data_IF_085813285195
#
_entry.id   IF_085813285195
#
_cell.length_a   1.000
_cell.length_b   1.000
_cell.length_c   1.000
_cell.angle_alpha   90.00
_cell.angle_beta   90.00
_cell.angle_gamma   90.00
#
_symmetry.space_group_name_H-M   'P 1'
#
loop_
_entity.id
_entity.type
_entity.pdbx_description
1 polymer ?
#
# COMPACT_ATOMS: atom_id res chain seq x y z
N UNK A 1 2.82 -10.24 18.09
CA UNK A 1 2.00 -9.03 17.50
C UNK A 1 1.05 -8.34 18.89
N UNK A 2 1.41 -7.08 19.21
CA UNK A 2 0.73 -6.38 20.29
C UNK A 2 -0.63 -5.83 19.74
N UNK A 3 -1.56 -5.68 20.34
CA UNK A 3 -2.98 -5.31 20.30
C UNK A 3 -3.24 -4.60 21.50
N UNK A 4 -4.13 -3.69 21.04
CA UNK A 4 -4.76 -2.84 22.11
C UNK A 4 -6.15 -2.81 21.91
N UNK A 5 -6.96 -1.64 22.29
CA UNK A 5 -8.09 -1.62 22.28
C UNK A 5 -8.66 -1.35 20.52
N UNK A 6 -8.30 -0.18 19.91
CA UNK A 6 -7.90 0.23 18.67
C UNK A 6 -6.91 0.24 17.94
N UNK A 7 -5.72 -0.49 17.75
CA UNK A 7 -4.30 -0.52 17.22
C UNK A 7 -4.07 -2.48 17.44
N UNK A 8 -3.09 -2.69 16.38
CA UNK A 8 -2.98 -3.83 16.55
C UNK A 8 -1.27 -3.52 15.95
N UNK A 9 -0.10 -4.01 16.71
CA UNK A 9 0.97 -3.57 16.15
C UNK A 9 2.02 -5.27 15.57
N UNK A 10 2.28 -5.03 14.40
CA UNK A 10 2.90 -6.01 13.43
C UNK A 10 4.26 -5.93 14.07
N UNK A 11 4.93 -6.22 14.77
CA UNK A 11 5.95 -6.22 15.52
C UNK A 11 6.98 -6.56 15.21
N UNK A 12 7.45 -6.47 14.15
CA UNK A 12 8.96 -6.88 13.47
C UNK A 12 9.91 -6.32 13.17
N UNK A 13 11.18 -6.40 13.79
CA UNK A 13 12.49 -5.83 14.02
C UNK A 13 12.88 -5.33 12.77
N UNK A 14 12.44 -5.72 11.81
CA UNK A 14 12.85 -5.32 10.04
C UNK A 14 11.82 -5.70 9.53
N UNK A 15 11.89 -5.10 8.19
CA UNK A 15 10.99 -5.00 7.05
C UNK A 15 10.60 -6.62 6.59
N UNK A 16 11.34 -7.59 6.59
CA UNK A 16 11.11 -9.10 6.68
C UNK A 16 10.26 -9.68 6.96
N UNK A 17 10.30 -9.33 8.92
CA UNK A 17 9.84 -9.97 9.68
C UNK A 17 8.18 -9.31 9.74
N UNK A 18 8.31 -7.82 9.20
CA UNK A 18 7.20 -7.24 8.90
C UNK A 18 6.15 -7.53 7.96
N UNK A 19 6.91 -7.94 6.81
CA UNK A 19 6.21 -8.76 5.27
C UNK A 19 5.96 -9.91 6.13
N UNK A 20 6.60 -10.98 6.88
CA UNK A 20 6.26 -12.19 7.25
C UNK A 20 4.96 -12.06 8.09
N UNK A 21 5.04 -11.10 9.24
CA UNK A 21 3.76 -11.18 10.44
C UNK A 21 2.57 -10.57 9.76
N UNK A 22 2.50 -9.09 8.43
CA UNK A 22 1.65 -8.91 7.94
C UNK A 22 0.77 -10.34 6.98
N UNK A 23 1.99 -10.73 6.68
CA UNK A 23 0.97 -11.72 5.40
C UNK A 23 0.26 -12.80 6.40
N UNK A 24 0.64 -13.62 7.59
CA UNK A 24 -0.16 -14.07 8.42
C UNK A 24 -1.14 -13.65 9.05
N UNK A 25 -0.75 -12.38 9.38
CA UNK A 25 -2.69 -11.70 9.70
C UNK A 25 -3.49 -12.00 9.07
N UNK A 26 -3.16 -11.45 7.35
CA UNK A 26 -4.46 -11.27 6.17
C UNK A 26 -4.95 -13.03 6.10
N UNK A 27 -3.50 -13.71 6.02
CA UNK A 27 -4.04 -15.14 6.11
C UNK A 27 -3.44 -15.97 7.49
N UNK A 28 -4.52 -16.54 8.24
CA UNK A 28 -4.02 -17.02 9.01
C UNK A 28 -3.51 -18.78 8.79
N UNK A 29 -4.28 -19.01 7.55
CA UNK A 29 -3.85 -20.47 6.97
C UNK A 29 -4.11 -21.60 7.98
N UNK A 30 -5.03 -21.20 8.89
CA UNK A 30 -5.36 -22.27 10.13
C UNK A 30 -6.78 -23.77 9.32
N UNK A 31 -7.15 -23.22 8.54
CA UNK A 31 -7.89 -23.77 7.84
C UNK A 31 -8.40 -23.81 6.40
N UNK A 32 -9.05 -24.90 5.43
CA UNK A 32 -9.02 -24.42 3.91
C UNK A 32 -9.82 -23.28 3.52
N UNK A 33 -9.04 -23.17 2.67
CA UNK A 33 -9.77 -21.80 2.36
C UNK A 33 -9.46 -20.22 3.01
N UNK A 34 -8.62 -20.43 3.99
CA UNK A 34 -7.76 -18.75 4.51
C UNK A 34 -6.45 -19.44 4.03
N UNK A 35 -5.93 -19.97 3.11
CA UNK A 35 -4.60 -20.26 2.38
C UNK A 35 -4.63 -18.99 1.18
N UNK A 36 -3.44 -18.59 0.80
CA UNK A 36 -3.08 -17.27 -0.29
C UNK A 36 -2.93 -18.68 -1.47
N UNK A 37 -3.35 -18.48 -2.74
CA UNK A 37 -3.58 -18.91 -3.70
C UNK A 37 -2.19 -18.65 -4.22
N UNK A 38 -1.31 -17.68 -4.02
CA UNK A 38 -0.03 -17.17 -4.86
C UNK A 38 0.38 -15.85 -3.41
N UNK A 39 2.23 -16.07 -3.15
CA UNK A 39 2.56 -15.31 -2.72
C UNK A 39 3.62 -14.76 -3.21
N UNK A 40 3.80 -13.27 -3.30
CA UNK A 40 4.75 -12.63 -4.31
C UNK A 40 5.95 -12.72 -3.37
N UNK A 41 7.26 -12.72 -3.77
CA UNK A 41 8.62 -12.58 -3.08
C UNK A 41 9.20 -11.20 -4.02
N UNK A 42 9.35 -10.55 -3.35
CA UNK A 42 10.26 -9.11 -3.25
C UNK A 42 11.06 -8.82 -3.32
N UNK A 43 12.60 -8.21 -3.86
CA UNK A 43 13.48 -8.02 -3.24
C UNK A 43 13.80 -7.07 -2.26
N UNK A 44 14.37 -7.09 -0.95
CA UNK A 44 15.07 -5.84 0.03
C UNK A 44 16.02 -5.27 -0.67
N UNK A 45 16.76 -5.33 -2.11
CA UNK A 45 17.69 -4.37 -2.27
C UNK A 45 16.70 -3.33 -3.64
N UNK A 46 15.79 -3.88 -3.62
CA UNK A 46 14.70 -2.74 -4.59
C UNK A 46 13.66 -2.67 -4.08
N UNK A 47 13.28 -1.37 -3.26
CA UNK A 47 12.44 -0.97 -2.83
C UNK A 47 10.92 -0.19 -3.96
N UNK A 48 11.54 -0.02 -4.84
CA UNK A 48 10.68 0.11 -6.06
C UNK A 48 9.85 -0.97 -6.62
N UNK A 49 10.84 -2.24 -7.12
CA UNK A 49 10.43 -2.98 -7.10
C UNK A 49 8.70 -4.02 -6.47
N UNK A 50 9.66 -3.62 -5.11
CA UNK A 50 8.69 -4.44 -3.88
C UNK A 50 7.60 -3.24 -3.70
N UNK A 51 7.46 -1.91 -3.80
CA UNK A 51 6.29 -1.44 -3.97
C UNK A 51 5.09 -1.38 -5.12
N UNK A 52 6.09 -1.70 -6.16
CA UNK A 52 5.31 -2.29 -7.62
C UNK A 52 4.52 -3.56 -7.27
N UNK A 53 5.45 -4.39 -6.91
CA UNK A 53 4.75 -5.98 -6.68
C UNK A 53 3.47 -5.72 -5.66
N UNK A 54 3.47 -4.60 -4.63
CA UNK A 54 1.90 -4.81 -4.46
C UNK A 54 0.56 -4.59 -5.00
N UNK A 55 0.78 -4.08 -6.28
CA UNK A 55 -0.29 -4.21 -7.06
C UNK A 55 -0.64 -5.87 -6.98
N UNK A 56 -0.28 -6.89 -7.10
CA UNK A 56 -0.23 -8.24 -7.42
C UNK A 56 -1.36 -8.78 -6.10
N UNK A 57 -1.45 -8.04 -4.97
CA UNK A 57 -2.47 -8.38 -3.97
C UNK A 57 -3.86 -7.66 -4.17
N UNK A 58 -4.27 -7.01 -5.22
CA UNK A 58 -5.31 -6.82 -5.61
C UNK A 58 -5.92 -8.07 -6.84
N UNK A 59 -7.17 -8.31 -7.05
CA UNK A 59 -7.51 -8.76 -7.95
C UNK A 59 -6.84 -9.45 -9.57
N UNK A 60 -6.90 -10.75 -9.85
CA UNK A 60 -7.72 -11.07 -9.06
C UNK A 60 -6.41 -12.50 -8.45
N UNK A 61 -5.02 -11.98 -7.57
CA UNK A 61 -4.52 -12.93 -7.62
C UNK A 61 -4.49 -13.12 -5.45
N UNK A 62 -4.76 -11.77 -4.91
CA UNK A 62 -4.34 -11.01 -3.83
C UNK A 62 -3.14 -12.47 -3.15
N UNK A 63 -2.26 -12.11 -4.05
CA UNK A 63 -0.97 -12.38 -3.32
C UNK A 63 -0.29 -11.22 -2.02
N UNK A 64 -0.27 -11.83 -0.74
CA UNK A 64 0.87 -11.19 -0.56
C UNK A 64 1.98 -10.93 -0.25
N UNK A 65 2.49 -9.68 -0.14
CA UNK A 65 4.10 -9.13 -0.53
C UNK A 65 4.83 -10.24 0.76
N UNK A 66 6.03 -11.07 0.54
CA UNK A 66 7.02 -10.85 1.40
C UNK A 66 8.55 -10.66 0.82
N UNK A 67 9.52 -10.43 1.94
CA UNK A 67 10.66 -9.85 1.48
C UNK A 67 11.51 -10.97 1.30
N UNK A 68 12.35 -11.04 0.15
CA UNK A 68 13.67 -11.94 -0.24
C UNK A 68 15.19 -11.06 -0.13
N UNK A 69 16.15 -11.79 0.32
CA UNK A 69 17.75 -11.02 0.18
C UNK A 69 17.93 -11.52 -1.38
N UNK A 70 18.78 -11.24 -1.75
CA UNK A 70 19.41 -11.80 -3.22
C UNK A 70 20.00 -12.86 -3.48
N UNK A 71 20.90 -13.96 -2.74
CA UNK A 71 21.07 -14.89 -2.43
C UNK A 71 20.89 -15.83 -1.67
N UNK A 72 19.45 -15.75 -0.90
CA UNK A 72 18.96 -16.95 0.41
C UNK A 72 17.44 -16.27 0.95
N UNK A 73 16.70 -17.05 1.14
CA UNK A 73 15.51 -16.98 1.57
C UNK A 73 15.34 -16.68 3.22
N UNK A 74 15.23 -15.52 3.59
CA UNK A 74 15.14 -15.18 5.13
C UNK A 74 14.80 -16.34 5.83
N UNK A 75 14.90 -16.32 7.03
CA UNK A 75 14.04 -17.15 8.17
C UNK A 75 12.78 -17.22 8.18
N UNK A 76 12.49 -16.05 8.24
CA UNK A 76 11.36 -15.38 8.44
C UNK A 76 10.16 -15.53 7.28
N UNK A 77 10.87 -15.08 6.29
CA UNK A 77 9.98 -15.40 4.98
C UNK A 77 10.63 -17.08 4.64
N UNK A 78 10.84 -17.70 4.99
CA UNK A 78 10.80 -19.57 4.91
C UNK A 78 9.63 -20.25 5.50
N UNK A 79 9.28 -19.42 6.62
CA UNK A 79 8.83 -20.10 7.63
C UNK A 79 7.01 -19.17 7.36
N UNK A 80 7.23 -18.11 7.02
CA UNK A 80 5.99 -17.70 6.96
C UNK A 80 5.74 -18.32 5.39
N UNK A 81 6.17 -18.25 4.65
CA UNK A 81 5.86 -18.98 3.34
C UNK A 81 5.39 -20.74 3.71
N UNK A 82 5.88 -21.75 4.38
CA UNK A 82 5.95 -23.11 5.23
C UNK A 82 4.27 -22.75 5.92
N UNK A 83 4.20 -21.48 6.71
CA UNK A 83 2.72 -21.90 7.33
C UNK A 83 1.54 -20.82 6.22
N UNK A 84 2.46 -19.94 5.68
CA UNK A 84 1.28 -19.81 4.51
C UNK A 84 0.58 -21.00 3.35
N UNK A 85 1.30 -21.58 3.31
CA UNK A 85 1.25 -23.34 2.26
C UNK A 85 0.63 -22.60 0.85
N UNK A 86 0.95 -21.77 0.25
CA UNK A 86 0.35 -21.79 -0.84
C UNK A 86 -0.22 -22.54 -1.90
N UNK A 87 -1.44 -22.67 -2.44
CA UNK A 87 -2.17 -23.40 -3.11
C UNK A 87 -1.61 -23.68 -4.61
N UNK A 88 -1.19 -22.58 -5.01
CA UNK A 88 -1.20 -22.76 -6.71
C UNK A 88 -2.83 -21.71 -7.07
N UNK A 89 -2.20 -20.91 -8.40
CA UNK A 89 -3.28 -20.74 -9.68
C UNK A 89 -2.93 -20.86 -10.69
N UNK A 90 -4.26 -21.37 -11.57
CA UNK A 90 -4.58 -21.54 -12.77
C UNK A 90 -4.42 -20.15 -13.67
N UNK A 91 -4.05 -18.93 -12.92
CA UNK A 91 -4.10 -17.30 -13.85
C UNK A 91 -2.40 -17.46 -13.99
N UNK A 92 -1.68 -17.83 -13.52
CA UNK A 92 -0.27 -18.27 -13.27
C UNK A 92 0.61 -19.31 -13.34
N UNK A 93 -0.62 -20.41 -14.35
CA UNK A 93 0.63 -21.70 -14.83
C UNK A 93 0.47 -22.74 -13.51
N UNK A 94 -0.28 -22.29 -12.04
CA UNK A 94 -0.43 -23.52 -11.24
C UNK A 94 0.66 -22.64 -10.61
N UNK A 95 1.59 -21.62 -10.61
CA UNK A 95 2.00 -21.04 -9.86
C UNK A 95 1.78 -20.45 -8.31
N UNK A 96 2.58 -20.96 -7.34
CA UNK A 96 2.32 -21.08 -5.95
C UNK A 96 3.32 -19.70 -5.47
N UNK A 97 4.66 -19.62 -5.87
CA UNK A 97 4.96 -18.25 -5.85
C UNK A 97 5.27 -17.08 -6.70
N UNK A 98 5.06 -16.21 -6.80
CA UNK A 98 5.93 -14.92 -7.93
C UNK A 98 6.67 -14.32 -7.66
N UNK A 99 8.23 -14.13 -8.40
CA UNK A 99 9.68 -13.82 -7.77
C UNK A 99 9.70 -12.24 -8.57
N UNK A 100 10.21 -11.55 -7.91
CA UNK A 100 9.81 -9.66 -8.68
C UNK A 100 11.63 -10.18 -8.60
N UNK A 101 12.62 -10.25 -9.71
CA UNK A 101 13.53 -10.01 -9.94
C UNK A 101 14.22 -10.84 -9.62
N UNK A 102 15.59 -11.12 -8.95
CA UNK A 102 16.68 -12.08 -8.70
C UNK A 102 16.45 -12.27 -7.39
N UNK A 103 15.17 -12.68 -7.20
CA UNK A 103 15.06 -13.05 -5.43
C UNK A 103 15.21 -14.85 -5.60
N UNK A 104 16.32 -15.48 -4.73
CA UNK A 104 15.72 -16.86 -4.69
C UNK A 104 14.47 -17.68 -4.74
N UNK A 105 14.71 -19.05 -5.83
CA UNK A 105 13.16 -19.73 -5.60
C UNK A 105 13.24 -20.64 -4.24
N UNK A 106 11.82 -20.55 -4.13
CA UNK A 106 11.68 -21.18 -2.19
C UNK A 106 11.72 -23.13 -3.14
N UNK A 107 12.31 -23.84 -2.52
CA UNK A 107 12.32 -25.34 -2.65
C UNK A 107 11.65 -25.46 -2.70
N UNK A 108 10.73 -26.63 -3.24
CA UNK A 108 9.05 -27.24 -3.34
C UNK A 108 8.19 -26.92 -3.76
N UNK A 109 8.40 -25.41 -4.42
CA UNK A 109 7.29 -24.54 -4.75
C UNK A 109 7.42 -24.18 -6.15
N UNK A 110 6.13 -24.27 -7.07
CA UNK A 110 5.99 -24.25 -8.15
C UNK A 110 6.02 -22.26 -8.42
N UNK A 111 6.89 -21.59 -9.39
CA UNK A 111 7.40 -19.98 -9.14
C UNK A 111 7.40 -19.80 -10.64
N UNK A 112 6.63 -19.13 -10.59
CA UNK A 112 7.03 -18.12 -11.71
C UNK A 112 7.78 -16.58 -11.54
N UNK A 113 8.61 -16.02 -12.58
CA UNK A 113 9.47 -15.17 -12.19
C UNK A 113 9.28 -13.68 -13.18
N UNK A 114 9.13 -12.86 -12.55
CA UNK A 114 9.47 -11.71 -13.12
C UNK A 114 10.29 -11.14 -13.60
N UNK A 115 11.09 -10.65 -14.94
CA UNK A 115 12.01 -10.22 -15.18
C UNK A 115 12.08 -9.14 -15.69
N UNK A 116 13.28 -7.77 -15.08
CA UNK A 116 13.63 -6.55 -15.80
C UNK A 116 14.80 -5.82 -15.43
N UNK A 117 15.17 -5.25 -16.25
CA UNK A 117 16.88 -4.76 -15.90
C UNK A 117 16.55 -3.15 -15.04
N UNK A 118 16.65 -4.07 -13.87
CA UNK A 118 16.52 -2.51 -12.85
C UNK A 118 15.11 -2.17 -12.92
N UNK A 119 14.82 -1.23 -11.60
CA UNK A 119 13.33 -0.45 -11.15
C UNK A 119 12.35 -0.11 -11.93
N UNK A 120 12.58 0.39 -13.01
CA UNK A 120 11.60 1.00 -14.01
C UNK A 120 11.06 -0.38 -14.48
N UNK A 121 12.16 -1.07 -15.53
CA UNK A 121 11.59 -2.27 -16.13
C UNK A 121 11.12 -3.51 -15.23
N UNK A 122 11.09 -3.77 -13.94
CA UNK A 122 10.49 -4.31 -13.44
C UNK A 122 9.14 -3.78 -13.07
N UNK A 123 9.44 -2.69 -13.02
CA UNK A 123 7.71 -2.26 -12.23
C UNK A 123 6.45 -1.73 -13.71
N UNK A 124 7.36 -1.90 -14.86
CA UNK A 124 6.48 -2.34 -16.40
C UNK A 124 6.39 -3.62 -16.68
N UNK A 125 6.90 -4.34 -15.82
CA UNK A 125 6.87 -6.00 -15.66
C UNK A 125 5.68 -6.73 -15.44
N UNK A 126 5.74 -5.92 -14.12
CA UNK A 126 5.03 -6.37 -12.84
C UNK A 126 3.45 -5.52 -13.28
N UNK A 127 3.19 -4.61 -13.82
CA UNK A 127 2.05 -4.02 -14.80
C UNK A 127 1.35 -4.94 -15.69
N UNK A 128 3.09 -5.02 -16.49
CA UNK A 128 1.81 -5.89 -17.31
C UNK A 128 1.73 -7.03 -17.30
N UNK A 129 2.13 -7.76 -15.70
CA UNK A 129 1.70 -9.37 -15.63
C UNK A 129 0.38 -9.12 -15.01
N UNK A 130 0.16 -7.62 -14.03
CA UNK A 130 -1.61 -7.13 -13.52
C UNK A 130 -2.41 -7.27 -14.90
N UNK A 131 -1.92 -6.43 -15.58
CA UNK A 131 -2.71 -6.50 -17.13
C UNK A 131 -3.65 -7.34 -17.62
N UNK A 132 -2.68 -8.45 -17.93
CA UNK A 132 -2.53 -9.85 -18.60
C UNK A 132 -4.01 -10.36 -17.87
N UNK A 133 -3.54 -10.77 -16.41
CA UNK A 133 -4.47 -11.35 -15.22
C UNK A 133 -5.68 -10.31 -15.18
N UNK A 134 -6.00 -9.26 -14.83
CA UNK A 134 -7.14 -8.55 -15.30
C UNK A 134 -8.03 -8.63 -16.89
N UNK A 135 -7.11 -9.14 -17.36
CA UNK A 135 -7.61 -8.66 -18.99
C UNK A 135 -7.38 -7.43 -19.62
N UNK A 136 -7.00 -6.83 -19.11
CA UNK A 136 -6.87 -5.15 -19.92
C UNK A 136 -5.62 -4.12 -18.96
N UNK A 137 -5.61 -3.64 -19.70
CA UNK A 137 -4.44 -2.33 -18.53
C UNK A 137 -5.19 -1.27 -17.93
N UNK A 138 -5.19 -0.86 -16.35
CA UNK A 138 -5.73 -0.63 -15.47
C UNK A 138 -5.97 1.01 -16.35
N UNK A 139 -7.11 1.62 -16.29
CA UNK A 139 -7.94 2.83 -16.84
C UNK A 139 -6.66 3.86 -15.86
N UNK A 140 -5.74 3.79 -14.95
CA UNK A 140 -5.23 4.61 -13.72
C UNK A 140 -4.01 3.98 -13.85
N UNK A 141 -2.76 4.93 -13.71
CA UNK A 141 -1.71 4.20 -13.01
C UNK A 141 -1.34 5.82 -12.24
N UNK A 142 -0.77 5.20 -11.24
CA UNK A 142 0.13 5.72 -10.15
C UNK A 142 1.61 6.15 -10.60
N UNK A 143 2.35 7.39 -10.79
CA UNK A 143 3.74 7.71 -10.97
C UNK A 143 3.78 8.27 -9.62
N UNK A 144 5.28 7.54 -8.93
CA UNK A 144 5.78 7.94 -7.69
C UNK A 144 7.43 8.15 -8.23
N UNK A 145 8.24 9.21 -7.49
CA UNK A 145 9.55 9.35 -7.70
C UNK A 145 10.62 7.94 -7.45
N UNK A 146 11.48 7.94 -8.45
CA UNK A 146 12.12 6.54 -7.93
C UNK A 146 13.79 7.04 -6.99
N UNK A 147 13.90 8.44 -6.71
CA UNK A 147 14.65 8.93 -5.89
C UNK A 147 14.03 9.57 -4.44
N UNK A 148 12.75 9.24 -4.11
CA UNK A 148 11.80 9.76 -2.83
C UNK A 148 10.74 8.76 -2.49
N UNK A 149 11.95 7.71 -1.68
CA UNK A 149 10.85 6.77 -1.16
C UNK A 149 9.72 6.50 -0.09
N UNK A 150 9.98 7.55 0.36
CA UNK A 150 8.92 7.98 1.46
C UNK A 150 7.70 8.85 0.54
N UNK A 151 7.94 9.30 -0.42
CA UNK A 151 6.60 9.56 -1.22
C UNK A 151 6.20 8.99 -2.11
N UNK A 152 6.34 7.62 -2.29
CA UNK A 152 6.16 6.52 -3.01
C UNK A 152 5.79 5.51 -2.23
N UNK A 153 5.62 5.32 -0.69
CA UNK A 153 5.15 4.54 0.01
C UNK A 153 3.46 4.50 0.10
N UNK A 154 2.90 5.69 0.44
CA UNK A 154 1.62 5.35 0.22
C UNK A 154 0.67 4.57 -1.37
N UNK A 155 1.81 4.97 -1.84
CA UNK A 155 0.94 4.45 -3.62
C UNK A 155 1.22 2.56 -3.27
N UNK A 156 1.50 1.59 -2.35
CA UNK A 156 1.69 0.39 -2.31
C UNK A 156 -0.01 0.12 -1.74
N UNK A 157 0.36 0.59 -0.85
CA UNK A 157 -1.93 0.41 0.19
C UNK A 157 -2.41 0.63 -1.26
N UNK A 158 -2.53 1.53 -2.27
CA UNK A 158 -3.28 2.10 -3.21
C UNK A 158 -3.36 0.73 -4.07
N UNK A 159 -2.37 0.14 -4.96
CA UNK A 159 -1.99 -0.51 -5.62
C UNK A 159 -2.69 -1.96 -5.08
N UNK A 160 -2.16 -2.28 -3.96
CA UNK A 160 -3.07 -3.43 -3.04
C UNK A 160 -4.62 -3.73 -3.10
N UNK A 161 -4.99 -2.36 -2.87
CA UNK A 161 -6.50 -2.52 -3.26
C UNK A 161 -7.05 -2.24 -4.50
N UNK A 162 -6.71 -1.31 -5.25
CA UNK A 162 -7.47 -0.37 -6.47
C UNK A 162 -6.79 -1.55 -7.61
N UNK A 163 -5.71 -2.20 -7.35
CA UNK A 163 -5.17 -2.60 -8.83
C UNK A 163 -4.17 -1.98 -9.73
N UNK A 164 -4.54 -0.55 -9.34
CA UNK A 164 -3.59 0.42 -10.51
C UNK A 164 -2.08 0.16 -10.66
N UNK A 165 -1.42 0.22 -11.42
CA UNK A 165 -0.30 0.02 -11.17
C UNK A 165 1.04 1.27 -10.42
N UNK A 166 2.10 0.82 -10.10
CA UNK A 166 2.94 1.97 -9.68
C UNK A 166 4.12 2.27 -10.25
N UNK A 167 4.38 3.29 -11.68
CA UNK A 167 5.51 3.20 -12.08
C UNK A 167 6.62 4.50 -11.75
N UNK A 168 7.27 4.11 -12.60
CA UNK A 168 8.37 5.16 -11.64
C UNK A 168 8.63 6.45 -12.85
N UNK A 169 9.12 7.37 -12.36
CA UNK A 169 10.31 8.74 -12.47
C UNK A 169 11.24 9.03 -12.31
N UNK A 170 12.42 9.61 -12.68
CA UNK A 170 13.27 10.14 -12.23
C UNK A 170 12.93 12.07 -12.24
N UNK A 171 13.89 12.63 -11.06
CA UNK A 171 13.75 13.87 -11.62
C UNK A 171 14.07 14.72 -13.02
N UNK A 172 14.91 13.59 -13.66
CA UNK A 172 15.58 14.07 -15.17
C UNK A 172 13.73 14.11 -16.05
N UNK A 173 13.57 13.26 -15.65
CA UNK A 173 12.31 12.47 -16.95
C UNK A 173 11.41 11.34 -16.97
N UNK A 174 10.82 11.06 -17.57
CA UNK A 174 10.32 9.85 -17.97
C UNK A 174 11.04 8.77 -18.33
N UNK A 175 11.98 7.56 -17.55
CA UNK A 175 12.29 6.12 -18.19
C UNK A 175 11.74 5.72 -19.67
N UNK A 176 12.37 5.12 -20.36
CA UNK A 176 11.94 3.94 -21.57
C UNK A 176 11.10 2.86 -21.33
N UNK A 177 11.49 2.46 -19.90
CA UNK A 177 10.33 1.71 -19.96
C UNK A 177 8.99 1.97 -19.37
N UNK A 178 9.04 3.39 -18.35
CA UNK A 178 7.47 3.69 -18.11
C UNK A 178 6.73 4.15 -19.18
N UNK A 179 7.77 5.26 -20.32
CA UNK A 179 7.56 5.44 -21.29
C UNK A 179 6.46 4.24 -22.11
N UNK A 180 6.75 2.65 -22.38
CA UNK A 180 6.04 2.06 -22.93
C UNK A 180 5.40 1.31 -21.96
N UNK A 181 5.27 1.11 -21.08
CA UNK A 181 4.17 1.07 -19.99
C UNK A 181 2.80 1.62 -20.23
N UNK A 182 3.36 3.41 -20.20
CA UNK A 182 2.43 4.21 -20.21
C UNK A 182 1.75 4.03 -22.13
N UNK A 183 2.57 3.92 -22.76
CA UNK A 183 1.48 3.84 -24.09
C UNK A 183 1.19 2.22 -24.08
N UNK A 184 1.13 1.11 -23.25
CA UNK A 184 0.33 0.15 -23.64
C UNK A 184 -1.51 0.35 -22.79
N UNK A 185 -1.53 1.74 -21.67
CA UNK A 185 -2.57 1.72 -21.12
C UNK A 185 -3.72 2.62 -22.09
N UNK A 186 -3.08 2.73 -23.27
CA UNK A 186 -3.84 3.56 -24.21
C UNK A 186 -4.56 5.06 -23.90
N UNK A 187 -3.66 5.87 -23.07
CA UNK A 187 -3.95 7.15 -22.67
C UNK A 187 -4.63 7.64 -21.06
N UNK A 188 -4.21 6.91 -20.06
CA UNK A 188 -5.18 6.26 -18.73
C UNK A 188 -5.21 7.46 -18.18
N UNK A 189 -5.52 7.39 -16.56
CA UNK A 189 -5.05 9.11 -15.46
C UNK A 189 -4.19 8.69 -14.70
N UNK A 190 -2.89 9.59 -15.12
CA UNK A 190 -1.65 9.53 -14.29
C UNK A 190 -1.74 10.62 -13.20
N UNK A 191 -1.20 9.71 -11.68
CA UNK A 191 -1.74 10.32 -10.67
C UNK A 191 -0.32 10.50 -10.17
N UNK A 192 0.30 11.22 -10.11
CA UNK A 192 1.61 11.93 -9.71
C UNK A 192 1.82 12.53 -8.58
N UNK A 193 2.56 11.01 -7.48
CA UNK A 193 2.59 11.22 -6.15
C UNK A 193 3.63 12.48 -5.45
N UNK A 194 3.61 13.18 -4.63
CA UNK A 194 4.53 14.37 -4.64
C UNK A 194 4.51 15.47 -5.05
N UNK A 195 4.92 16.44 -4.23
CA UNK A 195 5.05 18.06 -4.80
C UNK A 195 6.31 17.98 -5.88
N UNK A 196 6.24 19.66 -6.25
CA UNK A 196 7.25 19.68 -7.75
C UNK A 196 8.41 19.61 -6.84
N UNK A 197 8.92 19.80 -5.75
CA UNK A 197 10.37 19.53 -5.14
C UNK A 197 10.55 18.67 -5.15
N UNK A 198 10.43 17.21 -5.42
CA UNK A 198 10.13 15.29 -5.77
C UNK A 198 9.80 15.57 -7.14
N UNK A 199 9.01 15.62 -8.11
CA UNK A 199 8.89 15.22 -9.27
C UNK A 199 8.38 16.74 -9.56
N UNK A 200 9.32 17.42 -10.32
CA UNK A 200 9.29 18.53 -11.22
C UNK A 200 7.87 18.97 -12.40
N UNK A 201 7.35 20.02 -12.37
CA UNK A 201 6.88 20.23 -13.02
C UNK A 201 6.94 19.79 -15.20
N UNK A 202 8.23 19.61 -14.84
CA UNK A 202 9.19 19.35 -16.41
C UNK A 202 8.34 18.04 -16.85
N UNK A 203 8.60 16.52 -15.87
CA UNK A 203 8.55 16.06 -16.10
C UNK A 203 6.56 15.58 -16.09
N UNK A 204 5.72 16.67 -15.05
CA UNK A 204 4.60 16.71 -15.88
C UNK A 204 4.32 16.77 -17.08
N UNK A 205 5.06 17.59 -17.36
CA UNK A 205 4.69 17.94 -19.06
C UNK A 205 4.86 17.05 -19.69
N UNK A 206 6.16 15.84 -19.32
CA UNK A 206 6.69 14.51 -20.57
C UNK A 206 5.64 13.93 -20.22
N UNK A 207 4.75 13.63 -19.19
CA UNK A 207 3.82 12.21 -18.46
C UNK A 207 2.56 13.20 -19.27
N UNK A 208 2.40 14.10 -19.72
CA UNK A 208 0.90 14.38 -20.41
C UNK A 208 0.89 13.88 -21.72
N UNK A 209 1.90 13.48 -22.69
CA UNK A 209 2.05 12.85 -24.06
C UNK A 209 1.12 11.62 -23.54
N UNK A 210 0.84 11.05 -22.47
CA UNK A 210 0.76 9.64 -22.21
C UNK A 210 -0.98 9.57 -22.00
N UNK A 211 -1.34 10.68 -20.85
CA UNK A 211 -2.84 10.73 -20.54
C UNK A 211 -3.13 11.83 -19.62
N UNK A 212 -3.97 11.54 -18.70
CA UNK A 212 -4.38 13.02 -18.32
C UNK A 212 -3.77 12.81 -16.82
N UNK A 213 -3.15 13.89 -16.84
CA UNK A 213 -2.30 14.50 -15.26
C UNK A 213 -2.59 14.92 -14.30
N UNK A 214 -2.77 14.28 -12.99
CA UNK A 214 -3.05 15.14 -12.17
C UNK A 214 -2.09 14.71 -10.96
N UNK A 215 -1.39 16.25 -9.94
CA UNK A 215 -0.60 15.97 -9.39
C UNK A 215 -1.83 15.58 -8.01
N UNK A 216 -0.70 14.83 -7.28
CA UNK A 216 -1.52 14.08 -5.21
C UNK A 216 -0.05 14.26 -4.72
N UNK A 217 -0.65 15.48 -3.46
CA UNK A 217 0.60 15.11 -2.68
C UNK A 217 0.59 16.91 -1.97
N UNK A 218 1.39 16.46 -1.37
CA UNK A 218 1.98 17.64 -0.01
C UNK A 218 3.24 17.42 -0.06
N UNK A 219 4.18 18.90 0.62
CA UNK A 219 5.00 19.07 1.40
C UNK A 219 5.57 18.21 2.37
N UNK A 220 6.49 17.06 2.83
CA UNK A 220 6.94 16.35 3.70
C UNK A 220 6.00 14.84 3.49
N UNK A 221 6.72 14.15 3.92
CA UNK A 221 5.60 12.71 3.59
C UNK A 221 4.47 12.64 4.39
N UNK A 222 4.20 12.65 5.55
CA UNK A 222 3.59 12.69 6.33
C UNK A 222 2.25 13.28 5.76
N UNK A 223 2.42 14.50 5.64
CA UNK A 223 1.13 15.39 4.65
C UNK A 223 0.99 14.66 3.45
N UNK A 224 2.26 13.81 2.61
CA UNK A 224 1.84 13.74 1.39
C UNK A 224 1.15 12.24 1.78
N UNK A 225 1.37 11.42 2.43
CA UNK A 225 0.29 10.19 3.13
C UNK A 225 -0.82 10.77 2.66
N UNK A 226 -1.05 11.93 3.86
CA UNK A 226 -2.73 12.41 4.00
C UNK A 226 -3.49 12.90 3.07
N UNK A 227 -2.49 13.78 2.17
CA UNK A 227 -3.00 14.19 1.05
C UNK A 227 -3.93 13.24 0.11
N UNK A 228 -2.94 12.23 -0.07
CA UNK A 228 -3.72 10.52 -1.13
C UNK A 228 -4.46 10.12 -0.44
N UNK A 229 -4.67 10.29 0.92
CA UNK A 229 -5.77 9.58 2.19
C UNK A 229 -7.05 10.12 1.78
N UNK A 230 -7.15 11.16 1.30
CA UNK A 230 -8.11 12.03 1.43
C UNK A 230 -8.10 12.60 -0.18
N UNK A 231 -7.36 12.10 -0.70
CA UNK A 231 -7.69 12.22 -2.65
C UNK A 231 -8.99 11.77 -2.80
N UNK A 232 -9.40 12.12 -4.03
CA UNK A 232 -10.84 11.53 -4.88
C UNK A 232 -10.71 11.96 -6.31
N UNK A 233 -11.00 11.44 -7.05
CA UNK A 233 -10.78 12.20 -8.93
C UNK A 233 -12.19 11.23 -9.60
N UNK A 234 -13.36 11.87 -9.76
CA UNK A 234 -13.47 13.20 -9.73
C UNK A 234 -13.52 13.40 -8.64
N UNK A 235 -13.35 14.84 -7.98
CA UNK A 235 -13.72 15.13 -6.62
C UNK A 235 -14.85 15.18 -6.11
N UNK A 236 -15.15 15.18 -4.99
CA UNK A 236 -16.48 15.25 -3.92
C UNK A 236 -17.32 16.65 -4.37
N UNK A 237 -18.71 16.01 -4.67
CA UNK A 237 -19.30 17.43 -4.65
C UNK A 237 -19.78 17.97 -3.09
N UNK A 238 -19.39 19.45 -2.98
CA UNK A 238 -20.12 19.99 -2.12
C UNK A 238 -21.71 19.61 -1.86
N UNK A 239 -21.78 19.60 -0.35
CA UNK A 239 -22.93 18.80 -0.17
C UNK A 239 -23.86 17.52 -0.38
N UNK A 240 -22.59 16.81 -1.04
CA UNK A 240 -23.32 15.08 -1.35
C UNK A 240 -21.95 14.63 -0.55
N UNK A 241 -22.57 12.97 0.07
CA UNK A 241 -21.76 12.31 0.77
C UNK A 241 -20.05 11.99 -0.26
N UNK A 242 -19.20 11.93 0.20
CA UNK A 242 -18.13 11.14 -0.25
C UNK A 242 -17.77 10.05 -0.20
N UNK A 243 -18.64 9.36 -0.60
CA UNK A 243 -18.23 7.78 -0.99
C UNK A 243 -17.11 7.30 -1.84
N UNK A 244 -16.90 6.57 -1.76
CA UNK A 244 -15.82 5.81 -3.18
C UNK A 244 -17.03 5.24 -4.04
N UNK A 245 -17.08 5.64 -4.93
CA UNK A 245 -17.71 5.62 -6.40
C UNK A 245 -17.07 4.60 -7.37
N UNK A 246 -17.41 3.87 -7.84
CA UNK A 246 -16.65 2.32 -8.68
C UNK A 246 -16.64 3.30 -10.15
N UNK A 247 -15.43 2.79 -10.06
CA UNK A 247 -14.26 3.88 -11.06
C UNK A 247 -13.90 5.12 -10.87
N UNK A 248 -13.85 5.94 -9.66
CA UNK A 248 -13.10 7.17 -9.54
C UNK A 248 -11.56 6.73 -8.85
N UNK A 249 -10.62 7.46 -8.85
CA UNK A 249 -8.97 6.87 -8.45
C UNK A 249 -8.95 7.41 -6.91
N UNK A 250 -8.47 6.96 -6.09
CA UNK A 250 -8.10 7.45 -4.74
C UNK A 250 -8.97 6.97 -3.73
N UNK A 251 -8.38 7.09 -2.58
CA UNK A 251 -9.25 6.75 -1.37
C UNK A 251 -10.24 7.07 -0.81
N UNK A 252 -10.56 8.68 -1.19
CA UNK A 252 -11.77 9.24 -0.87
C UNK A 252 -11.96 8.90 0.97
N UNK A 253 -11.05 9.16 2.12
CA UNK A 253 -11.01 8.45 3.02
C UNK A 253 -11.62 10.07 4.28
N UNK A 254 -12.76 10.69 4.36
CA UNK A 254 -13.22 11.62 5.26
C UNK A 254 -14.20 11.32 6.21
N UNK A 255 -14.04 9.79 6.56
CA UNK A 255 -15.13 9.59 7.64
C UNK A 255 -14.76 8.37 8.02
N UNK A 256 -15.30 8.16 9.81
CA UNK A 256 -15.23 7.16 10.07
C UNK A 256 -15.05 5.71 9.53
N UNK A 257 -14.79 3.98 10.04
CA UNK A 257 -14.95 3.36 9.34
C UNK A 257 -14.04 2.10 8.45
N UNK A 258 -12.52 2.48 9.00
CA UNK A 258 -11.42 2.20 8.07
C UNK A 258 -10.27 1.75 8.70
N UNK A 259 -9.60 0.81 8.28
CA UNK A 259 -8.40 0.39 8.72
C UNK A 259 -7.32 1.60 8.56
N UNK A 260 -6.58 2.20 9.19
CA UNK A 260 -5.16 2.46 8.96
C UNK A 260 -4.20 2.18 9.13
N UNK A 261 -3.06 2.11 8.21
CA UNK A 261 -2.48 1.63 8.27
C UNK A 261 -0.55 2.75 8.25
N UNK A 262 -0.15 2.83 9.64
CA UNK A 262 1.07 3.61 9.97
C UNK A 262 2.46 2.79 10.06
N UNK A 263 3.61 3.85 9.37
CA UNK A 263 4.44 3.23 9.23
C UNK A 263 5.49 4.36 8.74
N UNK A 264 6.49 4.07 9.63
CA UNK A 264 7.84 5.14 9.53
C UNK A 264 8.28 5.33 7.82
N UNK A 265 8.35 6.45 7.65
CA UNK A 265 8.86 7.08 6.60
C UNK A 265 10.36 7.01 6.00
N UNK A 266 11.22 6.13 6.75
CA UNK A 266 12.20 5.35 6.77
C UNK A 266 12.36 4.39 6.50
N UNK A 267 11.48 3.46 6.19
CA UNK A 267 11.20 2.49 6.28
C UNK A 267 10.55 2.01 5.06
N UNK A 268 10.90 2.07 4.05
CA UNK A 268 10.19 2.10 2.38
C UNK A 268 9.67 1.04 2.01
N UNK A 269 10.70 -0.26 2.98
CA UNK A 269 10.04 -1.55 2.20
C UNK A 269 8.61 -2.36 3.12
N UNK A 270 8.48 -1.29 4.14
CA UNK A 270 7.50 -1.64 4.90
C UNK A 270 6.06 -1.57 4.63
N UNK A 271 6.00 -0.33 3.49
CA UNK A 271 5.20 -0.21 2.79
C UNK A 271 4.11 -1.27 1.81
N UNK A 272 5.68 -2.20 1.04
CA UNK A 272 5.27 -2.85 0.01
C UNK A 272 4.74 -4.49 1.42
N UNK A 273 5.33 -4.62 2.25
CA UNK A 273 5.30 -5.50 2.93
C UNK A 273 3.63 -5.09 3.93
N UNK A 274 3.45 -4.25 4.37
CA UNK A 274 2.17 -3.90 4.41
C UNK A 274 0.60 -3.34 4.01
N UNK A 275 1.13 -3.87 2.68
CA UNK A 275 0.04 -3.60 1.32
C UNK A 275 -0.86 -4.49 1.52
N UNK A 276 -0.94 -5.88 1.90
CA UNK A 276 -1.56 -6.64 2.17
C UNK A 276 -3.00 -6.37 3.11
N UNK A 277 -3.09 -5.07 4.25
CA UNK A 277 -3.73 -4.65 5.06
C UNK A 277 -4.44 -3.10 4.61
N UNK A 278 -4.28 -2.89 3.52
CA UNK A 278 -4.98 -2.19 3.06
C UNK A 278 -5.56 -2.62 2.18
N UNK A 279 -5.42 -3.38 1.25
CA UNK A 279 -6.42 -4.24 0.35
C UNK A 279 -6.92 -5.34 0.96
N UNK A 280 -7.08 -5.44 2.48
CA UNK A 280 -7.86 -5.84 2.94
C UNK A 280 -9.57 -5.83 3.77
N UNK A 281 -10.03 -6.87 4.35
CA UNK A 281 -11.55 -6.16 4.34
C UNK A 281 -11.08 -5.10 5.53
N UNK A 282 -10.27 -4.78 6.31
CA UNK A 282 -10.54 -3.39 7.03
C UNK A 282 -9.73 -2.35 6.55
N UNK A 283 -9.84 -2.33 5.12
CA UNK A 283 -9.13 -1.24 4.31
C UNK A 283 -9.28 -0.28 5.03
N UNK A 284 -7.29 0.49 3.97
CA UNK A 284 -7.01 1.70 4.45
C UNK A 284 -5.64 2.43 3.84
N UNK A 285 -5.69 3.81 3.81
CA UNK A 285 -4.68 4.09 3.54
C UNK A 285 -3.56 4.30 4.47
N UNK A 286 -2.38 3.59 3.88
CA UNK A 286 -1.00 4.20 4.47
C UNK A 286 -0.45 5.97 4.95
N UNK A 287 -0.62 5.77 6.39
CA UNK A 287 -0.16 6.73 6.58
C UNK A 287 1.15 6.97 7.31
N UNK A 288 2.23 7.80 7.23
CA UNK A 288 3.55 7.80 7.29
C UNK A 288 4.06 8.60 8.74
N UNK A 289 4.76 8.06 9.65
CA UNK A 289 5.37 8.66 10.81
C UNK A 289 6.40 9.01 9.97
N UNK A 290 7.04 10.56 10.77
CA UNK A 290 8.41 10.98 10.17
C UNK A 290 9.39 11.10 11.44
N UNK A 291 8.93 10.82 12.41
CA UNK A 291 9.83 10.61 13.64
C UNK A 291 8.89 9.17 14.65
N UNK A 292 9.77 8.68 15.15
CA UNK A 292 9.45 7.43 15.48
C UNK A 292 8.73 7.84 16.49
N UNK A 293 9.21 8.76 17.61
CA UNK A 293 8.35 9.47 19.01
C UNK A 293 7.48 10.35 18.96
N UNK A 294 6.92 11.07 17.38
CA UNK A 294 5.96 11.71 17.37
C UNK A 294 5.23 11.57 16.40
N UNK A 295 3.52 11.63 17.07
CA UNK A 295 2.83 11.58 15.78
C UNK A 295 3.24 12.66 14.48
N UNK A 296 2.96 12.56 13.63
CA UNK A 296 3.60 13.78 12.54
C UNK A 296 1.97 15.03 12.63
N UNK A 297 1.78 16.31 12.86
CA UNK A 297 0.79 16.65 13.07
C UNK A 297 0.02 17.01 12.02
N UNK A 298 -0.09 16.42 10.47
CA UNK A 298 -0.89 16.19 9.59
C UNK A 298 -1.87 14.64 9.40
N UNK A 299 -1.02 13.75 10.28
CA UNK A 299 -1.73 12.55 10.11
C UNK A 299 -2.58 12.79 11.95
N UNK A 300 -1.93 13.44 12.62
CA UNK A 300 -2.79 14.27 14.25
C UNK A 300 -4.18 14.68 13.59
N UNK A 301 -4.13 15.67 12.68
CA UNK A 301 -4.98 16.68 12.58
C UNK A 301 -6.13 15.52 11.38
N UNK A 302 -5.79 14.78 10.45
CA UNK A 302 -6.33 14.19 9.93
C UNK A 302 -7.41 12.82 10.31
N UNK A 303 -6.52 12.02 11.76
CA UNK A 303 -6.86 11.26 12.23
C UNK A 303 -8.57 11.96 13.65
N UNK A 304 -8.11 13.33 13.44
CA UNK A 304 -8.97 14.12 14.41
C UNK A 304 -10.18 14.52 14.20
N UNK A 305 -9.99 14.77 12.38
CA UNK A 305 -11.35 15.44 11.81
C UNK A 305 -12.39 14.42 11.15
N UNK A 306 -11.91 13.17 10.79
CA UNK A 306 -12.23 12.70 9.70
C UNK A 306 -12.12 10.58 10.08
N UNK A 307 -11.43 10.07 11.48
CA UNK A 307 -10.97 9.12 11.94
C UNK A 307 -11.64 8.88 12.90
N UNK A 308 -12.13 9.95 14.15
CA UNK A 308 -12.64 10.29 15.16
C UNK A 308 -13.99 9.39 15.26
N UNK A 309 -14.39 8.63 15.73
CA UNK A 309 -15.65 7.79 15.45
C UNK A 309 -16.43 8.07 16.64
N UNK A 310 -17.83 8.44 16.57
CA UNK A 310 -18.51 8.85 17.83
C UNK A 310 -20.21 8.27 18.04
N UNK A 311 -20.78 8.47 18.76
CA UNK A 311 -22.10 8.18 18.86
C UNK A 311 -22.92 8.94 19.51
N UNK A 312 -24.45 8.73 19.37
CA UNK A 312 -25.28 9.35 19.76
C UNK A 312 -26.36 8.77 21.04
N UNK A 313 -27.89 8.93 20.99
CA UNK A 313 -28.54 8.21 21.67
C UNK A 313 -28.39 6.62 21.77
N UNK A 314 -28.13 5.87 20.51
CA UNK A 314 -28.08 4.82 21.06
C UNK A 314 -26.96 3.89 21.37
N UNK A 315 -25.58 4.78 21.78
CA UNK A 315 -24.82 4.28 22.54
C UNK A 315 -23.66 3.69 21.98
N UNK A 316 -22.55 2.91 21.94
CA UNK A 316 -21.16 2.35 21.40
C UNK A 316 -21.73 1.70 20.26
N UNK A 317 -22.62 1.22 20.61
CA UNK A 317 -22.60 0.00 19.53
C UNK A 317 -23.23 0.11 17.94
N UNK A 318 -23.94 1.92 18.00
CA UNK A 318 -24.17 1.78 16.77
C UNK A 318 -22.51 3.05 15.98
N UNK A 319 -21.82 2.72 16.94
CA UNK A 319 -20.83 3.50 16.34
C UNK A 319 -20.36 3.00 15.48
N UNK A 320 -19.40 3.72 14.11
CA UNK A 320 -18.50 3.16 13.21
C UNK A 320 -17.46 2.82 13.46
N UNK A 321 -16.82 1.75 13.57
CA UNK A 321 -15.08 1.50 14.31
C UNK A 321 -13.83 1.96 13.44
N UNK A 322 -13.16 2.23 13.77
CA UNK A 322 -11.48 2.00 13.03
C UNK A 322 -10.82 1.00 13.40
N UNK A 323 -9.78 0.70 12.90
CA UNK A 323 -8.48 -0.58 13.07
C UNK A 323 -7.30 0.64 12.93
N UNK A 324 -6.67 0.81 13.65
CA UNK A 324 -5.05 0.86 13.31
C UNK A 324 -4.15 -0.22 13.62
N UNK A 325 -3.45 -0.42 12.38
CA UNK A 325 -2.23 -0.99 12.10
C UNK A 325 -0.98 -0.29 12.17
N UNK A 326 0.05 -1.19 13.06
CA UNK A 326 1.02 -0.23 13.17
C UNK A 326 1.97 -1.31 13.07
N UNK A 327 3.34 -0.54 12.44
CA UNK A 327 4.24 -1.48 11.50
C UNK A 327 5.18 -1.44 11.89
N UNK A 328 6.12 -2.42 12.36
CA UNK A 328 7.49 -2.24 12.83
C UNK A 328 6.98 -2.65 14.29
N UNK A 329 8.76 -2.90 15.02
CA UNK A 329 8.89 -2.16 16.59
C UNK A 329 8.79 -1.45 16.79
N UNK A 330 8.89 -1.13 18.28
CA UNK A 330 9.29 0.42 19.04
C UNK A 330 10.38 1.05 18.86
N UNK A 331 10.79 0.83 17.70
CA UNK A 331 12.36 1.66 17.34
C UNK A 331 11.30 2.41 15.89
N UNK A 332 10.89 1.54 15.17
CA UNK A 332 9.78 2.30 14.21
C UNK A 332 8.99 3.17 14.67
N UNK A 333 8.33 2.63 15.27
CA UNK A 333 7.16 3.61 15.82
C UNK A 333 6.74 3.13 17.39
N UNK A 334 7.07 4.25 17.94
CA UNK A 334 7.21 4.08 19.78
C UNK A 334 5.36 3.83 20.50
N UNK A 335 5.94 3.56 21.57
CA UNK A 335 4.14 2.56 21.97
C UNK A 335 3.22 3.96 22.47
N UNK A 336 4.38 4.86 22.66
CA UNK A 336 3.67 6.03 22.96
C UNK A 336 2.58 6.62 21.71
N UNK A 337 3.43 6.72 20.48
CA UNK A 337 2.57 6.95 19.24
C UNK A 337 1.37 6.35 19.23
N UNK A 338 1.36 4.42 19.47
CA UNK A 338 1.16 3.80 19.03
C UNK A 338 -0.61 4.20 20.23
N UNK A 339 -0.17 4.35 21.61
CA UNK A 339 -1.20 4.82 22.60
C UNK A 339 -1.72 5.82 22.19
N UNK A 340 -1.52 6.84 21.61
CA UNK A 340 -2.42 8.04 21.25
C UNK A 340 -3.18 7.96 19.91
N UNK A 341 -2.29 7.08 18.96
CA UNK A 341 -3.33 7.10 17.58
C UNK A 341 -4.67 5.63 18.36
N UNK A 342 -4.34 5.19 19.20
CA UNK A 342 -5.45 4.02 19.71
C UNK A 342 -6.28 4.86 20.28
N UNK A 343 -5.93 6.16 21.29
CA UNK A 343 -7.06 7.11 21.35
C UNK A 343 -7.67 7.72 20.51
N UNK A 344 -7.20 8.36 19.67
CA UNK A 344 -7.64 8.66 18.75
C UNK A 344 -8.70 8.05 17.89
N UNK A 345 -8.45 6.80 17.23
CA UNK A 345 -9.52 5.60 16.64
C UNK A 345 -10.36 5.63 18.00
N UNK A 346 -10.66 5.96 19.16
CA UNK A 346 -11.40 5.90 20.18
C UNK A 346 -13.36 6.19 19.83
N UNK A 347 -13.98 5.07 19.92
CA UNK A 347 -15.45 5.77 19.84
C UNK A 347 -16.14 6.74 21.19
N UNK A 348 -16.37 7.29 20.70
CA UNK A 348 -16.78 8.95 21.85
C UNK A 348 -17.94 9.10 21.77
N UNK A 349 -18.65 9.29 22.85
CA UNK A 349 -19.90 9.98 23.00
C UNK A 349 -19.87 11.81 22.01
N UNK A 350 -21.17 11.66 21.13
CA UNK A 350 -21.04 12.99 20.70
C UNK A 350 -21.82 13.81 21.42
N UNK A 351 -21.66 14.82 22.41
CA UNK A 351 -22.50 15.86 22.63
C UNK A 351 -23.41 16.32 21.97
N UNK A 352 -24.91 15.77 21.98
CA UNK A 352 -25.84 16.20 21.11
C UNK A 352 -26.22 18.02 21.41
N UNK A 353 -25.62 18.16 20.65
CA UNK A 353 -25.77 19.73 20.73
C UNK A 353 -27.30 20.24 21.40
N UNK A 354 -27.48 21.06 22.51
CA UNK A 354 -28.71 21.19 22.40
C UNK A 354 -28.94 22.59 21.87
#
# INVERSE_FOLDING_TARGET
MLATRNTTRVDGADPIADAAGVALAVYPSAAPGTHPAVVTLAPTSDWQAAIAASVLMASPLHAPVLLSGPRTLPAATRQALSLLGPSGSGAVDGAQVIRVGAVPAPRGLRAQTIAGAGPYALAAAIDRLQAALSGRPSPDVVIASAQAPAYAMPAAGWAAESGNPVLFVSRGGVPAATRQALESHGRPGIYVLGPPSVIPDSVLRQLAAYGTVKRVGAPGPAANSVAFAAYRDPPCVYGQPCAHVPGSFGWAIRSPGHGYVLLNASRPLDAAAAAALSGSADFGPQLLVDDPTTLPRAVLDYLLNYATPGYTQEGPTAAVYNHGWVIGDASAISLSVQAEVDQLLQAIPQSTGG
#
